data_IF_413286691543
#
_entry.id   IF_413286691543
#
_cell.length_a   1.000
_cell.length_b   1.000
_cell.length_c   1.000
_cell.angle_alpha   90.00
_cell.angle_beta   90.00
_cell.angle_gamma   90.00
#
_symmetry.space_group_name_H-M   'P 1'
#
loop_
_entity.id
_entity.type
_entity.pdbx_description
1 polymer ?
#
# COMPACT_ATOMS: atom_id res chain seq x y z
N UNK A 1 9.72 2.21 -9.51
CA UNK A 1 9.31 3.62 -9.03
C UNK A 1 10.29 4.47 -9.59
N UNK A 2 10.44 5.43 -10.01
CA UNK A 2 11.46 6.45 -10.84
C UNK A 2 10.84 7.69 -10.63
N UNK A 3 12.32 8.78 -10.11
CA UNK A 3 12.22 9.87 -9.84
C UNK A 3 11.91 10.75 -11.15
N UNK A 4 12.55 10.09 -12.21
CA UNK A 4 12.33 11.27 -13.47
C UNK A 4 11.07 10.99 -13.99
N UNK A 5 9.65 9.90 -13.29
CA UNK A 5 8.66 9.83 -13.70
C UNK A 5 7.46 10.34 -12.78
N UNK A 6 8.34 11.29 -11.75
CA UNK A 6 7.62 11.50 -10.21
C UNK A 6 6.73 10.95 -9.56
N UNK A 7 6.84 9.52 -9.81
CA UNK A 7 6.25 8.41 -9.22
C UNK A 7 6.92 7.75 -7.89
N UNK A 8 7.58 8.36 -7.73
CA UNK A 8 8.51 7.55 -6.14
C UNK A 8 7.75 8.50 -5.07
N UNK A 9 8.19 7.43 -3.99
CA UNK A 9 8.04 7.95 -2.01
C UNK A 9 9.61 7.80 -1.79
N UNK A 10 9.94 9.22 -1.73
CA UNK A 10 11.25 9.52 -0.68
C UNK A 10 11.17 9.11 0.83
N UNK A 11 12.25 8.34 0.96
CA UNK A 11 12.57 7.63 2.20
C UNK A 11 13.01 9.50 3.36
N UNK A 12 13.68 9.95 2.43
CA UNK A 12 13.79 11.40 3.11
C UNK A 12 12.93 12.78 2.82
N UNK A 13 11.77 12.43 2.97
CA UNK A 13 10.84 12.78 2.40
C UNK A 13 10.06 13.32 3.75
N UNK A 14 9.06 14.53 3.95
CA UNK A 14 8.29 14.60 5.52
C UNK A 14 7.15 13.34 5.58
N UNK A 15 7.00 12.89 6.95
CA UNK A 15 6.27 11.84 7.50
C UNK A 15 4.87 12.00 6.68
N UNK A 16 4.20 13.40 6.70
CA UNK A 16 2.79 13.62 6.00
C UNK A 16 3.00 13.13 4.39
N UNK A 17 3.90 13.79 3.79
CA UNK A 17 4.09 13.58 2.53
C UNK A 17 4.08 12.28 1.98
N UNK A 18 5.08 11.56 2.61
CA UNK A 18 5.42 10.04 2.52
C UNK A 18 4.27 9.25 2.80
N UNK A 19 2.90 9.71 4.08
CA UNK A 19 2.41 8.73 4.27
C UNK A 19 0.82 9.09 3.03
N UNK A 20 0.57 10.59 2.64
CA UNK A 20 0.05 10.97 1.64
C UNK A 20 0.38 9.83 0.43
N UNK A 21 1.67 9.85 -0.05
CA UNK A 21 1.94 9.28 -1.61
C UNK A 21 1.17 7.63 -1.36
N UNK A 22 1.92 7.16 -0.13
CA UNK A 22 1.25 5.71 0.31
C UNK A 22 -0.30 5.52 -0.34
N UNK A 23 -1.15 6.32 0.72
CA UNK A 23 -2.43 6.39 0.51
C UNK A 23 -2.56 6.82 -0.36
N UNK A 24 -2.27 7.34 -1.71
CA UNK A 24 -2.71 7.61 -3.25
C UNK A 24 -2.50 6.36 -3.94
N UNK A 25 -1.75 5.42 -3.73
CA UNK A 25 -1.82 4.24 -4.39
C UNK A 25 -2.74 3.61 -5.03
N UNK A 26 -3.18 3.34 -5.79
CA UNK A 26 -4.22 2.49 -6.07
C UNK A 26 -4.23 1.07 -5.32
N UNK A 27 -5.74 0.33 -5.01
CA UNK A 27 -5.86 -0.98 -4.18
C UNK A 27 -5.00 -2.06 -4.89
N UNK A 28 -4.87 -2.30 -6.21
CA UNK A 28 -4.16 -3.16 -6.91
C UNK A 28 -2.81 -3.00 -6.43
N UNK A 29 -1.99 -2.03 -6.73
CA UNK A 29 -0.41 -1.74 -5.94
C UNK A 29 -0.51 -1.27 -4.74
N UNK A 30 -1.30 -1.59 -4.06
CA UNK A 30 -1.30 -2.23 -2.63
C UNK A 30 -0.56 -2.97 -2.31
N UNK A 31 -1.69 -3.98 -2.64
CA UNK A 31 -1.21 -5.78 -2.18
C UNK A 31 0.39 -6.01 -2.62
N UNK A 32 1.04 -5.36 -3.55
CA UNK A 32 2.20 -5.60 -4.18
C UNK A 32 2.89 -4.59 -2.89
N UNK A 33 2.59 -3.70 -2.23
CA UNK A 33 3.55 -3.24 -1.52
C UNK A 33 3.51 -3.89 -0.31
N UNK A 34 2.85 -4.50 0.20
CA UNK A 34 2.77 -4.96 1.41
C UNK A 34 3.39 -6.70 1.12
N UNK A 35 3.61 -6.99 0.01
CA UNK A 35 4.52 -8.53 -0.36
C UNK A 35 5.66 -7.87 -0.16
N UNK A 36 6.12 -6.68 -0.42
CA UNK A 36 7.58 -6.09 -0.97
C UNK A 36 8.28 -5.34 0.35
N UNK A 37 7.71 -4.56 1.53
CA UNK A 37 8.00 -4.08 1.72
C UNK A 37 7.30 -3.80 3.55
N UNK A 38 6.45 -4.88 3.46
CA UNK A 38 5.68 -5.14 4.73
C UNK A 38 6.60 -6.25 5.47
N UNK A 39 5.98 -6.48 6.58
CA UNK A 39 6.79 -7.57 7.74
C UNK A 39 5.25 -8.75 7.80
N UNK A 40 4.62 -8.40 6.99
CA UNK A 40 3.53 -9.18 7.21
C UNK A 40 3.55 -10.61 6.46
N UNK A 41 2.98 -11.94 7.07
CA UNK A 41 3.07 -12.99 6.86
C UNK A 41 2.38 -12.72 4.98
N UNK A 42 2.75 -14.03 4.01
CA UNK A 42 2.02 -13.94 2.89
C UNK A 42 0.29 -14.44 3.05
N UNK A 43 -0.07 -15.31 3.93
CA UNK A 43 -0.93 -15.80 4.61
C UNK A 43 -2.30 -14.43 5.24
N UNK A 44 -1.35 -13.89 5.95
CA UNK A 44 -2.09 -12.45 6.22
C UNK A 44 -2.68 -11.40 5.45
N UNK A 45 -1.63 -11.20 4.19
CA UNK A 45 -1.69 -10.33 2.98
C UNK A 45 -3.11 -11.01 2.29
N UNK A 46 -3.26 -12.05 1.55
CA UNK A 46 -3.81 -12.82 1.14
C UNK A 46 -5.45 -12.64 1.71
N UNK A 47 -5.36 -13.03 3.25
CA UNK A 47 -6.94 -12.97 3.67
C UNK A 47 -7.59 -11.03 3.69
N UNK A 48 -6.56 -10.61 4.08
CA UNK A 48 -7.02 -9.15 3.63
C UNK A 48 -8.01 -8.82 1.92
N UNK A 49 -6.30 -9.52 1.17
CA UNK A 49 -7.01 -9.25 0.05
C UNK A 49 -8.36 -9.76 -0.70
N UNK A 50 -8.58 -11.20 -0.06
CA UNK A 50 -9.78 -11.74 -0.17
C UNK A 50 -11.17 -11.37 0.30
N UNK A 51 -10.65 -10.66 2.02
CA UNK A 51 -11.98 -9.65 2.39
C UNK A 51 -12.41 -8.49 1.58
N UNK A 52 -10.87 -8.14 1.00
CA UNK A 52 -11.47 -6.56 0.74
C UNK A 52 -12.36 -6.80 -0.83
N UNK A 53 -11.96 -7.78 -1.66
CA UNK A 53 -12.83 -8.86 -2.74
C UNK A 53 -13.99 -9.18 -2.46
N UNK A 54 -14.25 -9.72 -1.22
CA UNK A 54 -15.65 -9.72 -0.98
C UNK A 54 -16.41 -8.27 -0.36
N UNK A 55 -15.61 -7.27 -0.71
CA UNK A 55 -16.49 -6.04 0.22
C UNK A 55 -16.81 -6.04 1.40
N UNK A 56 -16.68 -7.08 1.88
CA UNK A 56 -16.51 -7.05 3.65
C UNK A 56 -15.59 -5.67 4.38
N UNK A 57 -14.87 -5.71 3.87
CA UNK A 57 -13.66 -4.53 4.28
C UNK A 57 -13.18 -3.82 3.45
N UNK A 58 -13.20 -2.52 3.40
CA UNK A 58 -12.57 -1.04 2.50
C UNK A 58 -11.16 -1.30 2.60
N UNK A 59 -9.93 -1.69 1.56
CA UNK A 59 -8.72 -1.36 1.12
C UNK A 59 -8.31 -0.09 1.88
N UNK A 60 -8.97 1.10 2.12
CA UNK A 60 -8.45 1.87 2.86
C UNK A 60 -8.16 1.87 4.17
N UNK A 61 -8.93 0.76 4.76
CA UNK A 61 -8.16 0.64 6.44
C UNK A 61 -7.27 -0.28 6.34
N UNK A 62 -6.82 -1.18 5.37
CA UNK A 62 -6.18 -1.69 5.18
C UNK A 62 -4.15 -0.78 5.31
N UNK A 63 -4.96 0.21 4.55
CA UNK A 63 -3.73 1.31 4.49
C UNK A 63 -3.05 2.26 5.50
N UNK A 64 -4.27 1.91 6.80
CA UNK A 64 -4.22 3.24 7.84
C UNK A 64 -3.27 2.24 8.80
#
# INVERSE_FOLDING_TARGET
MSKSLGNYIGINEDPAEMFGKIMSISDDLMWRYFELLSFKELGEINAWQESCEKGIENPKNIKI
#
